data_IF_226788205908
#
_entry.id   IF_226788205908
#
_cell.length_a   1.000
_cell.length_b   1.000
_cell.length_c   1.000
_cell.angle_alpha   90.00
_cell.angle_beta   90.00
_cell.angle_gamma   90.00
#
_symmetry.space_group_name_H-M   'P 1'
#
loop_
_entity.id
_entity.type
_entity.pdbx_description
1 polymer ?
#
# COMPACT_ATOMS: atom_id res chain seq x y z
N UNK A 1 -14.55 -38.51 -16.93
CA UNK A 1 -14.27 -37.23 -17.25
C UNK A 1 -12.96 -37.11 -17.93
N UNK A 2 -12.53 -36.95 -18.91
CA UNK A 2 -11.08 -37.34 -19.74
C UNK A 2 -10.32 -36.27 -19.15
N UNK A 3 -9.35 -36.48 -18.74
CA UNK A 3 -7.94 -35.42 -18.20
C UNK A 3 -6.92 -35.41 -19.32
N UNK A 4 -6.58 -34.62 -19.88
CA UNK A 4 -5.33 -34.29 -20.79
C UNK A 4 -4.54 -33.39 -20.37
N UNK A 5 -3.60 -32.81 -20.86
CA UNK A 5 -2.24 -32.23 -20.79
C UNK A 5 -2.59 -31.33 -22.09
N UNK A 6 -1.84 -29.73 -21.74
CA UNK A 6 -1.66 -29.42 -22.37
C UNK A 6 -0.70 -27.80 -22.67
N UNK A 7 0.10 -28.17 -23.73
CA UNK A 7 1.77 -27.15 -23.58
C UNK A 7 0.91 -25.77 -23.61
N UNK A 8 1.67 -24.77 -23.34
CA UNK A 8 1.46 -23.62 -22.84
C UNK A 8 2.95 -22.81 -23.66
N UNK A 9 3.14 -22.25 -25.01
CA UNK A 9 3.81 -21.77 -25.39
C UNK A 9 4.19 -20.33 -25.66
N UNK A 10 2.79 -19.35 -25.37
CA UNK A 10 2.34 -18.33 -25.86
C UNK A 10 1.26 -17.88 -24.83
N UNK A 11 0.48 -16.79 -24.63
CA UNK A 11 -0.75 -16.13 -23.95
C UNK A 11 -2.28 -16.72 -24.91
N UNK A 12 -1.93 -16.86 -26.31
CA UNK A 12 -2.85 -17.56 -26.94
C UNK A 12 -3.24 -19.03 -27.62
N UNK A 13 -3.06 -19.72 -26.33
CA UNK A 13 -3.39 -21.32 -25.70
C UNK A 13 -4.95 -21.43 -26.52
N UNK A 14 -4.99 -22.52 -27.54
CA UNK A 14 -6.29 -23.20 -27.78
C UNK A 14 -6.67 -24.68 -26.74
N UNK A 15 -5.76 -25.07 -26.02
CA UNK A 15 -5.51 -25.69 -24.44
C UNK A 15 -5.56 -27.20 -25.81
N UNK A 16 -4.76 -27.01 -26.88
CA UNK A 16 -4.39 -28.31 -27.79
C UNK A 16 -4.44 -29.52 -26.98
N UNK A 17 -4.45 -30.60 -26.79
CA UNK A 17 -3.88 -31.73 -26.10
C UNK A 17 -2.23 -32.49 -26.62
N UNK A 18 -1.38 -32.21 -25.85
CA UNK A 18 0.06 -32.58 -25.95
C UNK A 18 0.63 -32.86 -24.70
N UNK A 19 2.12 -33.12 -25.19
CA UNK A 19 3.18 -33.52 -23.63
C UNK A 19 3.58 -31.70 -23.29
N UNK A 20 3.29 -32.26 -21.91
CA UNK A 20 4.09 -30.83 -20.99
C UNK A 20 5.74 -30.77 -21.34
N UNK A 21 6.69 -29.98 -20.67
CA UNK A 21 7.69 -30.55 -20.46
C UNK A 21 8.22 -31.48 -19.26
N UNK A 22 7.39 -31.71 -18.75
CA UNK A 22 8.29 -33.01 -17.34
C UNK A 22 7.00 -33.91 -17.45
N UNK A 23 7.29 -35.30 -17.08
CA UNK A 23 6.40 -36.13 -17.18
C UNK A 23 5.10 -35.92 -16.09
N UNK A 24 4.11 -36.43 -16.89
CA UNK A 24 3.13 -36.31 -15.89
C UNK A 24 2.29 -37.40 -15.87
N UNK A 25 1.98 -38.51 -14.91
CA UNK A 25 0.92 -39.28 -14.88
C UNK A 25 0.14 -39.72 -13.92
N UNK A 26 -0.81 -40.93 -13.97
CA UNK A 26 -1.89 -41.17 -12.81
C UNK A 26 -3.18 -39.61 -13.04
N UNK A 27 -3.53 -39.16 -14.38
CA UNK A 27 -4.50 -38.36 -14.42
C UNK A 27 -5.76 -38.70 -14.27
N UNK A 28 -6.47 -37.78 -13.36
CA UNK A 28 -7.61 -38.06 -13.09
C UNK A 28 -8.40 -36.76 -12.42
N UNK A 29 -9.59 -37.44 -12.63
CA UNK A 29 -10.50 -35.98 -11.98
C UNK A 29 -12.05 -36.06 -11.44
N UNK A 30 -12.04 -35.26 -10.58
CA UNK A 30 -13.41 -35.22 -10.01
C UNK A 30 -14.41 -34.33 -10.12
N UNK A 31 -15.68 -34.17 -10.27
CA UNK A 31 -16.56 -32.77 -10.00
C UNK A 31 -17.75 -32.92 -9.24
N UNK A 32 -18.17 -32.19 -8.20
CA UNK A 32 -18.57 -32.68 -7.07
C UNK A 32 -19.24 -31.05 -6.52
N UNK A 33 -20.44 -30.97 -6.33
CA UNK A 33 -21.10 -29.65 -5.69
C UNK A 33 -20.11 -28.31 -6.40
N UNK A 34 -20.37 -28.77 -8.18
CA UNK A 34 -19.74 -26.98 -8.80
C UNK A 34 -18.01 -27.07 -8.09
N UNK A 35 -17.38 -28.05 -7.77
CA UNK A 35 -16.11 -27.95 -7.81
C UNK A 35 -15.26 -28.99 -8.69
N UNK A 36 -14.48 -28.65 -9.56
CA UNK A 36 -13.26 -29.85 -10.12
C UNK A 36 -12.17 -29.55 -9.33
N UNK A 37 -11.73 -31.19 -9.56
CA UNK A 37 -10.65 -31.46 -8.51
C UNK A 37 -9.70 -32.49 -9.56
N UNK A 38 -8.88 -32.19 -10.30
CA UNK A 38 -7.53 -32.53 -10.91
C UNK A 38 -6.62 -33.20 -10.12
N UNK A 39 -6.23 -34.51 -9.80
CA UNK A 39 -5.43 -35.54 -9.37
C UNK A 39 -4.18 -36.05 -10.53
N UNK A 40 -3.24 -36.23 -10.45
CA UNK A 40 -1.82 -35.96 -11.00
C UNK A 40 -0.62 -36.26 -10.42
N UNK A 41 0.40 -37.48 -10.56
CA UNK A 41 1.33 -37.74 -10.51
C UNK A 41 2.58 -36.72 -11.39
N UNK A 42 3.48 -36.05 -10.33
CA UNK A 42 4.58 -35.04 -11.74
C UNK A 42 5.79 -35.43 -11.35
N UNK A 43 6.28 -36.10 -12.30
CA UNK A 43 7.87 -36.20 -12.04
C UNK A 43 8.64 -35.11 -11.65
N UNK A 44 9.22 -34.66 -11.21
CA UNK A 44 10.53 -33.24 -10.92
C UNK A 44 11.81 -33.25 -11.94
N UNK A 45 11.80 -32.79 -12.63
CA UNK A 45 13.02 -32.50 -13.90
C UNK A 45 14.77 -32.52 -12.45
N UNK A 46 15.24 -33.22 -12.63
CA UNK A 46 16.94 -33.31 -11.66
C UNK A 46 16.92 -32.09 -11.41
N UNK A 47 17.38 -31.76 -10.39
CA UNK A 47 17.86 -30.37 -9.43
C UNK A 47 16.59 -29.60 -9.26
N UNK A 48 15.51 -29.98 -9.50
CA UNK A 48 14.10 -29.28 -9.10
C UNK A 48 13.79 -29.31 -7.88
N UNK A 49 14.43 -28.18 -7.07
CA UNK A 49 13.92 -28.27 -5.58
C UNK A 49 12.49 -27.23 -5.10
N UNK A 50 12.99 -26.58 -5.96
CA UNK A 50 11.71 -25.34 -5.79
C UNK A 50 10.71 -25.00 -7.03
N UNK A 51 9.88 -24.50 -7.46
CA UNK A 51 8.91 -23.63 -8.46
C UNK A 51 8.23 -22.51 -8.16
N UNK A 52 8.23 -21.42 -8.77
CA UNK A 52 7.24 -20.46 -8.33
C UNK A 52 5.94 -21.16 -8.92
N UNK A 53 4.93 -20.79 -7.95
CA UNK A 53 3.53 -21.26 -7.90
C UNK A 53 2.98 -19.42 -8.20
N UNK A 54 2.13 -19.65 -9.68
CA UNK A 54 0.90 -19.08 -10.10
C UNK A 54 -0.57 -19.17 -9.83
N UNK A 55 -1.62 -18.52 -9.73
CA UNK A 55 -2.87 -18.22 -9.35
C UNK A 55 -3.59 -17.53 -10.14
N UNK A 56 -4.25 -18.06 -11.20
CA UNK A 56 -5.18 -17.40 -11.93
C UNK A 56 -6.38 -17.62 -12.50
N UNK A 57 -7.05 -17.11 -12.17
CA UNK A 57 -9.11 -17.46 -12.15
C UNK A 57 -9.44 -16.50 -13.68
N UNK A 58 -10.14 -17.47 -14.77
CA UNK A 58 -10.61 -16.72 -15.78
C UNK A 58 -12.12 -17.17 -16.03
N UNK A 59 -12.66 -16.12 -16.76
CA UNK A 59 -14.03 -16.44 -17.16
C UNK A 59 -14.09 -17.34 -17.55
N UNK A 60 -15.81 -18.44 -17.02
CA UNK A 60 -16.13 -19.51 -17.65
C UNK A 60 -17.58 -18.97 -18.59
N UNK A 61 -17.80 -19.58 -19.71
CA UNK A 61 -18.87 -19.08 -20.34
C UNK A 61 -19.55 -20.89 -21.09
N UNK A 62 -20.57 -21.27 -20.39
CA UNK A 62 -21.08 -22.55 -20.41
C UNK A 62 -19.74 -23.36 -19.81
N UNK A 63 -19.08 -24.39 -21.13
CA UNK A 63 -18.39 -25.33 -20.81
C UNK A 63 -16.81 -24.75 -21.35
N UNK A 64 -16.97 -23.73 -21.70
CA UNK A 64 -15.73 -23.12 -22.55
C UNK A 64 -15.33 -21.86 -21.62
N UNK A 65 -13.82 -22.60 -21.50
CA UNK A 65 -12.80 -21.66 -20.69
C UNK A 65 -12.00 -20.19 -21.27
N UNK A 66 -12.49 -19.35 -20.79
CA UNK A 66 -11.73 -18.01 -21.06
C UNK A 66 -10.75 -17.85 -21.03
N UNK A 67 -10.11 -16.97 -21.58
CA UNK A 67 -8.73 -16.45 -21.12
C UNK A 67 -8.86 -14.97 -19.88
N UNK A 68 -8.13 -15.41 -18.64
CA UNK A 68 -8.14 -13.98 -17.48
C UNK A 68 -7.33 -13.33 -18.05
N UNK A 69 -7.52 -12.29 -17.27
CA UNK A 69 -6.72 -10.93 -17.81
C UNK A 69 -5.09 -11.00 -17.20
N UNK A 70 -4.30 -10.52 -18.41
CA UNK A 70 -3.00 -10.67 -18.50
C UNK A 70 -2.63 -9.16 -18.00
N UNK A 71 -2.92 -8.15 -16.67
CA UNK A 71 -2.29 -7.66 -15.91
C UNK A 71 -1.41 -8.02 -14.72
N UNK A 72 -0.30 -6.86 -14.56
CA UNK A 72 0.69 -7.50 -13.21
C UNK A 72 0.00 -8.58 -11.99
N UNK A 73 -0.93 -7.86 -11.80
CA UNK A 73 -1.34 -8.61 -11.06
C UNK A 73 -1.98 -10.24 -11.12
N UNK A 74 -2.19 -10.68 -12.51
CA UNK A 74 -2.34 -12.01 -12.52
C UNK A 74 -1.33 -12.37 -13.19
N UNK A 75 -0.06 -11.75 -13.96
CA UNK A 75 1.15 -12.52 -14.64
C UNK A 75 2.24 -12.89 -13.01
N UNK A 76 2.37 -11.77 -11.77
CA UNK A 76 2.97 -12.30 -10.76
C UNK A 76 2.38 -13.37 -9.57
N UNK A 77 4.00 -14.63 -9.44
CA UNK A 77 3.79 -15.61 -8.60
C UNK A 77 2.99 -15.11 -7.75
N UNK A 78 2.55 -16.42 -7.01
CA UNK A 78 2.21 -16.60 -5.49
C UNK A 78 2.76 -16.52 -4.60
N UNK A 79 3.62 -17.13 -4.80
CA UNK A 79 4.45 -17.25 -4.03
C UNK A 79 6.16 -18.98 -4.34
N UNK A 80 6.78 -19.06 -3.88
CA UNK A 80 7.67 -20.51 -4.35
C UNK A 80 7.43 -21.32 -3.45
N UNK A 81 7.10 -22.91 -3.87
CA UNK A 81 6.77 -24.41 -3.58
C UNK A 81 8.07 -24.67 -3.82
N UNK A 82 8.64 -25.45 -2.54
CA UNK A 82 9.86 -26.48 -2.32
C UNK A 82 8.66 -27.81 -2.25
N UNK A 83 9.23 -28.26 -3.58
CA UNK A 83 8.77 -29.75 -4.10
C UNK A 83 9.32 -30.90 -3.54
N UNK A 84 10.25 -30.82 -2.56
CA UNK A 84 11.19 -31.89 -1.92
C UNK A 84 10.34 -31.55 -0.37
N UNK A 85 10.45 -30.52 0.55
CA UNK A 85 9.49 -30.51 1.61
C UNK A 85 8.30 -30.34 1.56
N UNK A 86 7.41 -29.93 0.67
CA UNK A 86 5.86 -29.64 0.36
C UNK A 86 5.78 -28.05 0.84
N UNK A 87 6.99 -27.82 1.04
CA UNK A 87 6.59 -26.09 2.21
C UNK A 87 5.93 -25.34 0.91
N UNK A 88 5.50 -23.97 1.05
CA UNK A 88 5.16 -22.93 0.50
C UNK A 88 5.54 -21.81 0.93
N UNK A 89 6.37 -20.94 0.40
CA UNK A 89 6.89 -19.85 0.92
C UNK A 89 6.01 -18.38 0.14
N UNK A 90 4.91 -17.93 0.43
CA UNK A 90 4.40 -16.49 0.09
C UNK A 90 5.57 -15.94 -0.92
N UNK A 91 5.28 -15.48 -1.95
CA UNK A 91 5.67 -14.47 -2.75
C UNK A 91 6.25 -12.97 -1.40
N UNK A 92 7.28 -12.40 -0.87
CA UNK A 92 7.39 -11.28 -0.19
C UNK A 92 6.62 -10.10 -0.36
N UNK A 93 6.54 -9.85 -1.52
CA UNK A 93 5.87 -8.92 -2.32
C UNK A 93 3.61 -8.59 -1.88
N UNK A 94 3.74 -10.35 -1.47
CA UNK A 94 2.51 -10.85 -1.17
C UNK A 94 2.19 -11.50 0.35
N UNK A 95 2.82 -11.77 0.96
CA UNK A 95 3.09 -11.59 2.43
C UNK A 95 2.24 -9.92 3.10
N UNK A 96 3.22 -8.96 2.56
CA UNK A 96 3.00 -7.42 2.88
C UNK A 96 1.29 -7.39 1.98
N UNK A 97 0.45 -8.42 1.12
CA UNK A 97 -0.41 -8.83 0.20
C UNK A 97 -1.35 -9.12 1.17
N UNK A 98 -1.33 -10.40 2.11
CA UNK A 98 -1.91 -11.05 2.61
C UNK A 98 -2.10 -11.11 4.07
N UNK A 99 -1.13 -9.85 4.51
CA UNK A 99 -2.06 -8.47 5.47
C UNK A 99 -3.20 -8.31 4.90
N UNK A 100 -2.85 -8.10 3.46
CA UNK A 100 -4.43 -8.17 2.59
C UNK A 100 -4.94 -7.31 1.26
N UNK A 101 -5.63 -8.70 0.80
CA UNK A 101 -7.00 -7.73 -0.10
C UNK A 101 -7.65 -6.79 0.86
N UNK A 102 -7.71 -6.79 2.04
CA UNK A 102 -8.12 -6.27 2.99
C UNK A 102 -7.08 -5.04 3.35
N UNK A 103 -6.38 -5.04 3.08
CA UNK A 103 -4.65 -3.73 3.37
C UNK A 103 -4.84 -2.54 2.49
N UNK A 104 -6.29 -2.76 1.33
CA UNK A 104 -5.91 -1.57 0.45
C UNK A 104 -7.28 -0.57 1.27
N UNK A 105 -7.84 -0.98 2.34
CA UNK A 105 -8.34 0.36 3.24
C UNK A 105 -7.54 0.32 4.27
N UNK A 106 -7.56 -0.73 5.33
CA UNK A 106 -6.52 -0.93 6.28
C UNK A 106 -5.44 0.61 6.69
N UNK A 107 -4.20 0.35 5.75
CA UNK A 107 -3.36 1.26 6.09
C UNK A 107 -3.48 2.97 5.76
N UNK A 108 -4.67 2.93 4.93
CA UNK A 108 -5.68 4.38 4.71
C UNK A 108 -6.28 5.14 5.78
N UNK A 109 -6.96 3.80 6.46
CA UNK A 109 -7.69 4.29 7.79
C UNK A 109 -7.03 4.28 9.31
N UNK A 110 -5.76 3.70 8.94
CA UNK A 110 -4.58 3.52 10.20
C UNK A 110 -4.01 5.43 9.97
N UNK A 111 -3.59 5.80 8.53
CA UNK A 111 -3.05 7.06 8.22
C UNK A 111 -4.12 7.60 8.51
N UNK A 112 -5.09 7.61 8.27
CA UNK A 112 -6.31 9.07 8.52
C UNK A 112 -6.39 8.79 10.01
N UNK A 113 -6.35 7.84 11.28
CA UNK A 113 -6.78 7.98 11.97
C UNK A 113 -5.91 8.37 13.04
N UNK A 114 -4.12 7.98 12.60
CA UNK A 114 -3.27 8.41 13.19
C UNK A 114 -2.71 10.42 12.86
N UNK A 115 -3.37 10.34 11.39
CA UNK A 115 -2.98 12.13 10.95
C UNK A 115 -3.52 13.55 11.21
N UNK A 116 -5.57 12.58 11.54
CA UNK A 116 -6.63 13.80 11.25
C UNK A 116 -6.65 14.25 12.98
N UNK A 117 -5.97 13.59 14.01
CA UNK A 117 -6.60 13.90 15.25
C UNK A 117 -5.30 15.02 15.77
N UNK A 118 -4.22 14.97 15.22
CA UNK A 118 -2.67 16.05 14.82
C UNK A 118 -3.73 16.86 13.70
N UNK A 119 -3.91 16.95 12.39
CA UNK A 119 -4.39 17.87 11.76
C UNK A 119 -4.47 18.98 12.69
N UNK A 120 -6.04 18.60 13.63
CA UNK A 120 -7.19 19.15 14.05
C UNK A 120 -6.63 19.97 15.08
N UNK A 121 -5.58 19.73 15.79
CA UNK A 121 -4.79 20.64 16.87
C UNK A 121 -4.40 20.95 16.14
N UNK A 122 -3.51 21.07 15.16
CA UNK A 122 -2.58 22.11 14.60
C UNK A 122 -3.20 23.16 14.24
N UNK A 123 -4.69 22.79 13.45
CA UNK A 123 -5.29 23.68 12.78
C UNK A 123 -6.43 24.91 13.96
N UNK A 124 -6.43 24.11 15.33
CA UNK A 124 -6.83 24.67 16.72
C UNK A 124 -5.97 25.89 17.25
N UNK A 125 -4.85 25.08 17.32
CA UNK A 125 -3.66 26.14 17.38
C UNK A 125 -3.06 27.13 16.82
N UNK A 126 -3.64 27.04 15.07
CA UNK A 126 -3.15 28.06 14.01
C UNK A 126 -4.03 28.85 14.13
N UNK A 127 -5.29 28.75 14.39
CA UNK A 127 -6.08 30.39 14.99
C UNK A 127 -6.41 30.33 16.22
N UNK A 128 -5.91 30.05 16.63
CA UNK A 128 -5.56 30.54 17.88
C UNK A 128 -4.40 31.28 18.03
N UNK A 129 -3.20 31.17 17.24
CA UNK A 129 -2.26 31.91 17.31
C UNK A 129 -2.27 33.01 16.25
N UNK A 130 -2.96 33.02 15.56
CA UNK A 130 -4.35 34.08 14.71
C UNK A 130 -5.23 35.04 15.31
N UNK A 131 -5.96 34.61 15.91
CA UNK A 131 -6.99 35.51 17.00
C UNK A 131 -5.83 36.25 18.01
N UNK A 132 -4.84 35.40 18.82
CA UNK A 132 -3.71 36.09 19.29
C UNK A 132 -2.99 37.32 18.62
N UNK A 133 -2.62 36.59 17.94
CA UNK A 133 -1.70 37.78 17.13
C UNK A 133 -2.70 39.71 16.15
N UNK A 134 -3.82 38.87 16.62
CA UNK A 134 -5.11 39.95 16.20
C UNK A 134 -5.20 40.67 17.47
N UNK A 135 -5.21 40.00 18.09
CA UNK A 135 -5.38 40.87 19.83
C UNK A 135 -5.13 41.58 20.57
N UNK A 136 -3.42 41.00 20.78
CA UNK A 136 -2.47 41.78 21.41
C UNK A 136 -1.30 42.29 21.00
N UNK A 137 -1.14 43.17 20.58
CA UNK A 137 0.22 43.81 20.35
C UNK A 137 1.34 43.71 21.41
N UNK A 138 1.39 42.59 21.45
CA UNK A 138 2.89 42.02 22.11
C UNK A 138 4.27 41.91 21.42
N UNK A 139 5.14 41.22 21.91
CA UNK A 139 6.00 41.10 21.40
C UNK A 139 6.19 39.80 19.99
N UNK A 140 6.33 40.35 18.36
CA UNK A 140 6.16 39.77 18.03
C UNK A 140 7.48 38.93 17.36
N UNK A 141 6.86 37.66 17.10
CA UNK A 141 8.54 36.60 16.48
C UNK A 141 8.17 36.25 14.93
N UNK A 142 8.81 37.29 14.39
CA UNK A 142 8.12 37.09 12.90
C UNK A 142 8.12 35.77 12.22
N UNK A 143 9.90 35.12 12.52
CA UNK A 143 9.82 33.61 11.91
C UNK A 143 8.93 32.80 12.54
N UNK A 144 8.28 32.55 13.60
CA UNK A 144 7.64 31.55 14.30
C UNK A 144 5.72 32.11 13.66
N UNK A 145 5.66 33.33 13.52
CA UNK A 145 4.41 33.49 12.85
C UNK A 145 4.57 33.61 11.57
N UNK A 146 5.38 33.65 10.85
CA UNK A 146 5.62 33.41 9.10
C UNK A 146 5.53 31.95 9.35
N UNK A 147 6.26 31.23 9.88
CA UNK A 147 6.22 29.68 9.66
C UNK A 147 4.91 29.21 10.10
N UNK A 148 4.36 29.57 11.03
CA UNK A 148 2.35 29.28 11.24
C UNK A 148 1.71 29.55 10.45
N UNK A 149 1.77 30.50 9.77
CA UNK A 149 0.43 31.22 8.50
C UNK A 149 0.93 30.25 7.43
N UNK A 150 2.64 29.65 7.16
CA UNK A 150 2.52 29.11 5.61
C UNK A 150 2.18 27.98 6.54
N UNK A 151 2.15 26.88 7.05
CA UNK A 151 1.69 25.57 8.01
C UNK A 151 0.05 25.75 7.81
N UNK A 152 -0.09 26.86 8.37
CA UNK A 152 -2.02 26.87 8.33
C UNK A 152 -2.38 26.65 6.42
N UNK A 153 -2.21 27.53 5.63
CA UNK A 153 -2.26 27.61 4.92
C UNK A 153 -1.85 26.12 3.76
N UNK A 154 -0.98 25.78 4.19
CA UNK A 154 -0.46 24.50 3.30
C UNK A 154 -1.30 23.27 4.25
N UNK A 155 -1.81 23.55 5.32
CA UNK A 155 -2.60 22.17 6.14
C UNK A 155 -4.08 21.76 5.81
N UNK A 156 -4.73 23.38 5.35
CA UNK A 156 -5.94 23.38 4.45
C UNK A 156 -5.50 22.66 2.89
N UNK A 157 -4.29 23.03 2.54
CA UNK A 157 -4.38 22.36 0.62
C UNK A 157 -4.04 20.88 1.24
N UNK A 158 -3.30 20.41 2.14
CA UNK A 158 -2.84 18.87 2.39
C UNK A 158 -4.49 18.17 2.68
N UNK A 159 -5.34 18.54 3.15
CA UNK A 159 -6.56 18.48 3.81
C UNK A 159 -7.35 18.36 2.46
N UNK A 160 -7.35 19.35 1.45
CA UNK A 160 -8.44 19.30 0.23
C UNK A 160 -8.06 18.15 -0.62
N UNK A 161 -6.92 17.60 -0.27
CA UNK A 161 -6.78 16.03 -0.95
C UNK A 161 -7.47 15.02 -0.86
N UNK A 162 -8.41 15.16 0.63
CA UNK A 162 -9.32 13.80 0.54
C UNK A 162 -10.35 13.99 -0.46
N UNK A 163 -10.53 15.45 -0.95
CA UNK A 163 -12.16 15.60 -1.53
C UNK A 163 -11.40 15.48 -3.28
N UNK A 164 -10.31 15.92 -2.83
CA UNK A 164 -9.64 15.63 -4.51
C UNK A 164 -9.04 14.44 -5.15
N UNK A 165 -9.41 13.41 -4.55
CA UNK A 165 -8.84 12.18 -4.89
C UNK A 165 -9.31 11.57 -6.21
N UNK A 166 -8.16 11.63 -7.43
CA UNK A 166 -8.47 10.94 -8.35
C UNK A 166 -8.46 9.50 -8.58
N UNK A 167 -9.40 8.88 -9.35
CA UNK A 167 -9.43 7.32 -9.87
C UNK A 167 -8.27 6.41 -9.91
N UNK A 168 -8.06 5.97 -9.63
CA UNK A 168 -7.03 4.91 -9.89
C UNK A 168 -6.67 5.09 -11.05
N UNK A 169 -7.57 4.96 -12.17
CA UNK A 169 -7.17 5.00 -13.59
C UNK A 169 -6.67 6.26 -14.65
N UNK A 170 -7.28 7.55 -13.00
CA UNK A 170 -7.11 9.12 -14.11
C UNK A 170 -5.36 9.01 -13.96
N UNK A 171 -5.42 10.09 -15.51
CA UNK A 171 -3.83 10.15 -15.91
C UNK A 171 -3.36 11.29 -14.58
N UNK A 172 -4.04 12.02 -14.12
CA UNK A 172 -3.50 12.79 -12.95
C UNK A 172 -3.13 12.12 -11.67
N UNK A 173 -3.96 11.05 -11.55
CA UNK A 173 -3.38 10.12 -9.83
C UNK A 173 -1.67 10.60 -9.51
N UNK A 174 -0.66 10.13 -10.30
CA UNK A 174 0.99 10.18 -10.36
C UNK A 174 1.29 11.79 -9.89
N UNK A 175 0.58 12.89 -10.62
CA UNK A 175 0.35 14.34 -10.13
C UNK A 175 -0.06 14.58 -8.82
N UNK A 176 -0.94 13.91 -8.31
CA UNK A 176 -2.32 14.09 -6.92
C UNK A 176 -0.73 14.06 -6.21
N UNK A 177 -0.78 11.98 -6.11
CA UNK A 177 0.42 11.43 -5.35
C UNK A 177 1.92 12.52 -4.93
N UNK A 178 2.10 13.34 -6.21
CA UNK A 178 3.51 14.25 -5.95
C UNK A 178 2.73 15.29 -5.42
N UNK A 179 1.98 16.21 -5.34
CA UNK A 179 1.13 16.82 -5.03
C UNK A 179 1.48 16.89 -3.51
N UNK A 180 0.61 15.71 -2.99
CA UNK A 180 -0.21 15.09 -1.67
C UNK A 180 1.17 14.69 -0.82
N UNK A 181 2.02 14.05 -1.47
CA UNK A 181 3.43 14.09 -0.83
C UNK A 181 4.48 14.93 -0.24
N UNK A 182 4.49 16.03 -1.89
CA UNK A 182 5.66 17.09 -1.32
C UNK A 182 4.66 17.93 -0.11
N UNK A 183 3.64 18.37 -0.55
CA UNK A 183 3.45 19.11 0.65
C UNK A 183 2.89 18.35 2.06
N UNK A 184 2.48 17.10 2.32
CA UNK A 184 2.76 16.72 3.48
C UNK A 184 4.50 16.65 4.38
N UNK A 185 5.33 16.24 3.33
CA UNK A 185 6.65 16.21 4.12
C UNK A 185 6.69 18.03 4.14
N UNK A 186 6.30 18.87 3.48
CA UNK A 186 6.88 20.34 3.77
C UNK A 186 6.22 20.94 4.87
N UNK A 187 4.92 20.19 5.10
CA UNK A 187 4.41 20.55 6.80
C UNK A 187 5.11 20.12 7.57
N UNK A 188 5.84 18.84 7.42
CA UNK A 188 6.06 17.90 8.20
C UNK A 188 7.33 18.80 8.98
N UNK A 189 8.45 19.08 8.34
CA UNK A 189 9.81 19.71 8.03
C UNK A 189 9.53 20.89 8.54
N UNK A 190 8.29 21.98 8.18
CA UNK A 190 8.13 23.49 8.97
C UNK A 190 7.19 23.54 10.34
N UNK A 191 6.71 22.19 10.79
CA UNK A 191 6.26 21.90 11.75
C UNK A 191 7.19 21.76 12.89
N UNK A 192 8.22 20.51 12.49
CA UNK A 192 9.40 20.44 13.69
C UNK A 192 10.35 22.04 13.61
N UNK A 193 10.34 22.86 12.42
CA UNK A 193 11.00 23.84 12.97
C UNK A 193 10.48 24.81 13.71
N UNK A 194 8.87 24.91 13.46
CA UNK A 194 7.98 25.93 14.25
C UNK A 194 8.31 25.48 15.52
N UNK A 195 8.52 24.14 16.16
CA UNK A 195 8.59 24.19 17.45
C UNK A 195 9.40 24.25 17.99
N UNK A 196 10.44 23.80 17.48
CA UNK A 196 11.78 24.33 17.95
C UNK A 196 11.99 26.13 18.45
N UNK A 197 11.72 26.57 17.29
CA UNK A 197 11.48 28.17 17.18
C UNK A 197 10.45 28.30 18.67
N UNK A 198 9.44 27.88 18.75
CA UNK A 198 8.85 28.13 19.86
C UNK A 198 9.71 27.88 21.01
N UNK A 199 10.41 26.59 20.88
CA UNK A 199 10.83 26.46 22.59
C UNK A 199 12.05 27.42 22.72
N UNK A 200 12.69 27.65 21.53
CA UNK A 200 13.31 29.18 22.11
C UNK A 200 13.39 30.02 22.44
N UNK A 201 11.70 30.19 22.30
CA UNK A 201 10.86 31.61 22.75
C UNK A 201 10.61 31.50 24.04
N UNK A 202 9.54 30.69 24.09
CA UNK A 202 9.07 29.98 25.62
C UNK A 202 10.15 29.58 26.33
N UNK A 203 10.87 28.83 26.29
CA UNK A 203 12.20 28.21 27.12
C UNK A 203 11.23 27.07 28.24
N UNK A 204 10.44 26.41 28.19
CA UNK A 204 9.51 25.36 28.62
C UNK A 204 10.78 24.49 28.92
N UNK A 205 10.06 23.36 30.59
CA UNK A 205 10.73 22.80 30.68
C UNK A 205 10.95 21.39 30.02
N UNK A 206 12.23 20.74 30.32
CA UNK A 206 12.97 19.52 29.70
C UNK A 206 12.06 18.52 29.21
N UNK A 207 11.06 18.50 29.85
CA UNK A 207 9.67 17.86 30.27
C UNK A 207 9.27 17.75 28.75
N UNK A 208 8.84 18.79 28.57
CA UNK A 208 8.24 19.46 26.82
C UNK A 208 9.02 19.13 26.47
N UNK A 209 9.96 19.36 26.07
CA UNK A 209 10.89 19.57 24.90
C UNK A 209 11.20 17.60 24.38
N UNK A 210 11.14 16.63 25.42
CA UNK A 210 11.51 15.43 25.23
C UNK A 210 10.05 15.23 24.91
N UNK A 211 9.36 15.47 25.53
CA UNK A 211 7.45 15.06 24.60
C UNK A 211 7.04 15.43 23.25
N UNK A 212 7.32 16.67 22.79
CA UNK A 212 7.00 17.05 21.80
C UNK A 212 8.12 16.25 20.59
N UNK A 213 9.24 16.21 21.29
CA UNK A 213 10.64 15.57 20.57
C UNK A 213 9.92 13.45 20.09
N UNK A 214 9.46 13.37 21.10
CA UNK A 214 9.36 12.08 20.64
C UNK A 214 8.20 11.92 19.58
N UNK A 215 6.79 12.80 20.05
CA UNK A 215 5.78 13.07 19.46
C UNK A 215 5.73 13.20 17.93
N UNK A 216 7.08 14.20 17.64
CA UNK A 216 7.68 14.66 16.22
C UNK A 216 8.19 13.55 15.90
N UNK A 217 9.31 12.38 16.24
CA UNK A 217 9.60 11.52 15.61
C UNK A 217 9.26 10.55 15.31
N UNK A 218 7.95 10.07 16.02
CA UNK A 218 7.21 9.02 15.63
C UNK A 218 5.77 9.58 14.47
N UNK A 219 5.54 10.42 14.43
CA UNK A 219 4.71 11.64 13.06
C UNK A 219 5.44 10.73 12.28
N UNK A 220 6.95 11.61 11.79
CA UNK A 220 7.75 11.40 10.39
C UNK A 220 8.14 10.04 10.56
N UNK A 221 8.63 9.09 11.66
CA UNK A 221 8.51 7.40 11.06
C UNK A 221 7.21 6.91 10.53
N UNK A 222 5.98 7.14 11.11
CA UNK A 222 4.72 6.77 10.47
C UNK A 222 4.49 7.39 8.75
N UNK A 223 4.92 8.53 8.45
CA UNK A 223 4.50 8.98 7.25
C UNK A 223 5.66 8.35 6.48
N UNK A 224 6.67 8.06 6.50
CA UNK A 224 7.78 7.56 5.67
C UNK A 224 7.36 6.04 5.70
N UNK A 225 6.32 5.05 6.75
CA UNK A 225 6.26 3.94 6.46
C UNK A 225 5.05 3.79 6.09
N UNK A 226 3.91 4.45 6.05
CA UNK A 226 2.69 4.40 6.03
C UNK A 226 2.37 5.14 4.53
#
# INVERSE_FOLDING_TARGET
MGVVTSPFNSYGTQLQEGNLSFPVSDLSASFLDNQMVIYALIELPENTTSGSHVWQDGPVSGSTLGMHQVSRNHLQSMGTLNLSSGQASASHTRYLKAVGPKADPLWFYIYITLQLPGYLLGMAGGATGLYLGVKFTGVHHPCHVGIGITLFCLGLLQISALFLWPAKDNKYINLWNLFHHLTGYTILLLSFANIWVGFYILKPEKAWIIVYGVISEAMIVSTILL
#
